data_IF_157282714746
#
_entry.id   IF_157282714746
#
_cell.length_a   1.000
_cell.length_b   1.000
_cell.length_c   1.000
_cell.angle_alpha   90.00
_cell.angle_beta   90.00
_cell.angle_gamma   90.00
#
_symmetry.space_group_name_H-M   'P 1'
#
loop_
_entity.id
_entity.type
_entity.pdbx_description
1 polymer ?
#
# COMPACT_ATOMS: atom_id res chain seq x y z
N UNK A 1 15.00 18.01 15.83
CA UNK A 1 15.02 18.07 14.26
C UNK A 1 16.41 16.96 14.26
N UNK A 2 17.64 17.83 14.18
CA UNK A 2 18.95 16.88 13.73
C UNK A 2 18.99 15.55 14.37
N UNK A 3 19.03 15.58 15.59
CA UNK A 3 18.98 14.16 16.65
C UNK A 3 17.99 12.92 16.09
N UNK A 4 16.54 13.73 15.79
CA UNK A 4 15.52 12.52 15.45
C UNK A 4 16.50 12.05 13.63
N UNK A 5 16.82 12.98 13.20
CA UNK A 5 17.47 12.11 11.40
C UNK A 5 18.31 11.60 11.40
N UNK A 6 19.11 12.37 12.54
CA UNK A 6 20.57 11.33 12.79
C UNK A 6 20.74 9.50 13.55
N UNK A 7 19.38 9.94 14.31
CA UNK A 7 19.02 8.31 15.27
C UNK A 7 18.09 7.50 14.19
N UNK A 8 17.57 8.07 13.34
CA UNK A 8 16.67 7.40 12.15
C UNK A 8 17.76 7.01 11.07
N UNK A 9 18.97 7.72 10.90
CA UNK A 9 20.06 6.98 9.87
C UNK A 9 20.70 6.06 10.42
N UNK A 10 21.34 6.00 12.24
CA UNK A 10 21.60 5.23 12.78
C UNK A 10 20.81 3.88 12.68
N UNK A 11 19.53 3.85 12.80
CA UNK A 11 18.65 2.85 12.68
C UNK A 11 18.58 2.24 11.57
N UNK A 12 18.30 2.80 10.49
CA UNK A 12 18.22 2.54 9.09
C UNK A 12 19.73 1.74 9.06
N UNK A 13 20.84 2.62 9.01
CA UNK A 13 22.45 1.85 8.90
C UNK A 13 22.47 0.45 9.78
N UNK A 14 21.84 0.23 10.97
CA UNK A 14 22.25 -1.07 12.01
C UNK A 14 21.40 -2.40 11.16
N UNK A 15 19.92 -1.15 10.49
CA UNK A 15 18.78 -2.53 9.80
C UNK A 15 19.56 -3.12 8.72
N UNK A 16 20.13 -2.38 7.68
CA UNK A 16 20.82 -2.75 6.50
C UNK A 16 21.90 -3.50 7.22
N UNK A 17 22.77 -3.52 8.16
CA UNK A 17 23.81 -4.25 8.30
C UNK A 17 23.66 -5.72 9.16
N UNK A 18 22.71 -5.36 10.21
CA UNK A 18 21.50 -6.71 10.57
C UNK A 18 21.77 -7.44 9.51
N UNK A 19 20.61 -7.52 8.64
CA UNK A 19 20.24 -8.00 7.64
C UNK A 19 20.90 -8.17 6.42
N UNK A 20 22.07 -7.71 6.03
CA UNK A 20 22.96 -8.01 5.24
C UNK A 20 24.00 -9.33 5.71
N UNK A 21 24.49 -8.95 6.90
CA UNK A 21 25.71 -9.53 7.19
C UNK A 21 24.89 -10.86 8.56
N UNK A 22 23.83 -10.15 9.38
CA UNK A 22 23.22 -11.35 10.35
C UNK A 22 22.36 -12.18 10.49
N UNK A 23 21.76 -11.60 9.27
CA UNK A 23 19.92 -12.33 8.79
C UNK A 23 20.60 -14.00 8.67
N UNK A 24 19.80 -14.78 9.33
CA UNK A 24 20.11 -15.90 8.71
C UNK A 24 18.65 -16.54 7.68
N UNK A 25 19.56 -16.67 6.25
CA UNK A 25 18.54 -16.54 4.99
C UNK A 25 18.78 -17.75 4.46
N UNK A 26 18.65 -18.63 4.51
CA UNK A 26 18.17 -20.06 3.55
C UNK A 26 17.64 -19.83 2.35
N UNK A 27 18.58 -19.75 1.39
CA UNK A 27 18.12 -19.39 -0.19
C UNK A 27 18.80 -20.68 -0.82
N UNK A 28 17.64 -21.01 -1.96
CA UNK A 28 18.43 -22.24 -2.81
C UNK A 28 19.55 -21.15 -4.10
N UNK A 29 19.52 -19.64 -3.82
CA UNK A 29 20.23 -19.23 -4.68
C UNK A 29 21.66 -18.15 -3.86
N UNK A 30 22.51 -17.92 -4.14
CA UNK A 30 23.49 -16.91 -3.87
C UNK A 30 23.46 -15.36 -3.95
N UNK A 31 22.38 -15.20 -3.06
CA UNK A 31 22.17 -14.02 -3.48
C UNK A 31 21.16 -13.64 -2.13
N UNK A 32 21.63 -12.06 -1.64
CA UNK A 32 20.82 -11.66 -0.22
C UNK A 32 19.90 -10.42 -0.57
N UNK A 33 19.03 -10.79 -1.75
CA UNK A 33 18.19 -10.68 -1.99
C UNK A 33 16.82 -10.39 -1.17
N UNK A 34 16.31 -11.33 -0.71
CA UNK A 34 15.39 -11.62 0.68
C UNK A 34 15.81 -11.01 1.56
N UNK A 35 16.97 -10.64 2.25
CA UNK A 35 17.49 -10.33 3.95
C UNK A 35 17.16 -8.62 3.31
N UNK A 36 17.35 -7.97 1.64
CA UNK A 36 17.60 -6.84 1.42
C UNK A 36 16.45 -6.37 1.54
N UNK A 37 15.55 -7.45 0.91
CA UNK A 37 13.60 -6.86 1.23
C UNK A 37 13.50 -6.17 1.99
N UNK A 38 13.77 -7.34 3.42
CA UNK A 38 13.48 -7.35 4.86
C UNK A 38 13.74 -5.95 5.64
N UNK A 39 15.00 -5.56 4.83
CA UNK A 39 16.13 -4.14 5.23
C UNK A 39 14.97 -3.08 4.79
N UNK A 40 14.99 -3.12 3.17
CA UNK A 40 14.15 -2.01 2.97
C UNK A 40 12.84 -2.04 3.72
N UNK A 41 12.16 -2.94 4.16
CA UNK A 41 10.83 -2.41 4.67
C UNK A 41 11.32 -2.39 5.96
N UNK A 42 11.50 -2.88 6.78
CA UNK A 42 12.00 -2.05 8.01
C UNK A 42 12.65 -0.69 8.37
N UNK A 43 13.46 -0.49 7.15
CA UNK A 43 14.08 1.03 7.31
C UNK A 43 12.90 1.92 6.92
N UNK A 44 11.63 1.74 6.03
CA UNK A 44 10.84 2.68 5.37
C UNK A 44 9.77 3.05 6.73
N UNK A 45 9.73 2.01 7.21
CA UNK A 45 8.13 1.19 8.68
C UNK A 45 8.32 3.19 9.21
N UNK A 46 9.77 3.17 10.16
CA UNK A 46 9.46 4.65 10.51
C UNK A 46 9.45 6.13 10.31
N UNK A 47 9.57 5.61 8.96
CA UNK A 47 9.50 7.12 7.92
C UNK A 47 8.32 8.08 8.48
N UNK A 48 7.01 7.09 8.41
CA UNK A 48 5.72 7.57 8.56
C UNK A 48 5.48 8.36 9.74
N UNK A 49 5.87 7.83 10.82
CA UNK A 49 5.64 8.20 12.21
C UNK A 49 6.75 9.56 12.31
N UNK A 50 8.16 9.39 11.90
CA UNK A 50 8.98 10.16 12.44
C UNK A 50 8.34 11.77 11.13
N UNK A 51 7.93 11.74 10.10
CA UNK A 51 7.02 12.55 9.08
C UNK A 51 5.64 13.53 9.88
N UNK A 52 4.73 12.70 10.89
CA UNK A 52 3.78 12.95 11.35
C UNK A 52 4.55 13.88 12.62
N UNK A 53 5.35 13.17 13.09
CA UNK A 53 6.08 13.66 14.38
C UNK A 53 6.77 15.33 13.89
N UNK A 54 7.39 15.33 12.59
CA UNK A 54 7.78 16.44 12.52
C UNK A 54 6.94 17.85 12.16
N UNK A 55 5.93 17.30 11.43
CA UNK A 55 4.59 17.77 10.93
C UNK A 55 3.93 18.27 12.34
N UNK A 56 3.70 17.23 12.88
CA UNK A 56 3.16 18.20 14.48
C UNK A 56 4.10 18.97 15.30
N UNK A 57 5.61 18.90 15.38
CA UNK A 57 6.18 19.82 16.17
C UNK A 57 6.57 21.26 15.43
N UNK A 58 6.32 21.06 13.84
CA UNK A 58 6.49 22.17 13.01
C UNK A 58 5.25 22.91 12.52
N UNK A 59 4.56 23.26 13.29
CA UNK A 59 3.46 23.70 13.09
C UNK A 59 3.42 24.93 11.57
N UNK A 60 4.58 25.48 11.65
CA UNK A 60 4.75 27.04 10.18
C UNK A 60 4.67 26.01 8.82
N UNK A 61 5.02 24.94 8.71
CA UNK A 61 4.68 23.62 7.32
C UNK A 61 3.14 23.25 7.13
N UNK A 62 2.57 23.72 7.59
CA UNK A 62 0.84 23.57 7.76
C UNK A 62 -0.09 24.57 8.22
N UNK A 63 0.47 25.74 8.77
CA UNK A 63 -0.29 26.85 9.44
C UNK A 63 -1.12 27.57 8.09
N UNK A 64 0.08 27.84 7.04
CA UNK A 64 -0.30 28.69 5.90
C UNK A 64 -1.51 28.63 4.83
N UNK A 65 -2.14 27.17 5.48
CA UNK A 65 -3.29 26.47 5.09
C UNK A 65 -4.33 26.66 5.93
N UNK A 66 -4.09 27.51 7.21
CA UNK A 66 -5.98 27.68 8.02
C UNK A 66 -5.78 29.40 7.57
N UNK A 67 -5.23 29.70 6.24
CA UNK A 67 -5.34 31.01 5.87
C UNK A 67 -6.77 31.37 5.02
N UNK A 68 -7.04 30.25 4.25
CA UNK A 68 -8.32 29.67 3.77
C UNK A 68 -9.37 29.21 4.19
N UNK A 69 -10.51 29.74 4.28
CA UNK A 69 -12.24 29.82 4.54
C UNK A 69 -12.56 28.55 4.43
N UNK A 70 -12.57 28.03 3.02
CA UNK A 70 -12.69 26.66 2.70
C UNK A 70 -12.24 25.65 3.69
N UNK A 71 -13.15 24.89 4.07
CA UNK A 71 -12.87 23.98 5.00
C UNK A 71 -12.48 22.44 3.64
N UNK A 72 -13.01 22.57 2.60
CA UNK A 72 -12.77 21.37 1.40
C UNK A 72 -10.99 21.71 0.83
N UNK A 73 -10.73 23.39 1.06
CA UNK A 73 -9.80 23.34 0.31
C UNK A 73 -8.54 23.30 1.38
N UNK A 74 -9.34 23.61 2.35
CA UNK A 74 -7.75 23.41 3.03
C UNK A 74 -7.46 21.63 3.36
N UNK A 75 -8.52 20.80 3.50
CA UNK A 75 -8.84 19.36 3.66
C UNK A 75 -7.80 18.71 2.31
N UNK A 76 -8.15 19.49 1.34
CA UNK A 76 -7.45 19.18 0.01
C UNK A 76 -6.05 19.56 -0.11
N UNK A 77 -5.33 20.95 0.11
CA UNK A 77 -4.35 21.15 0.48
C UNK A 77 -3.25 20.64 1.74
N UNK A 78 -3.99 20.06 2.74
CA UNK A 78 -3.43 19.36 3.84
C UNK A 78 -3.00 17.85 3.64
N UNK A 79 -4.19 17.59 2.43
CA UNK A 79 -3.98 15.90 1.69
C UNK A 79 -2.85 15.95 0.67
N UNK A 80 -2.55 17.25 0.03
CA UNK A 80 -1.27 16.98 -0.85
C UNK A 80 -0.37 17.15 -0.34
N UNK A 81 -0.40 18.09 0.84
CA UNK A 81 0.82 18.08 1.41
C UNK A 81 1.44 16.92 2.08
N UNK A 82 0.53 16.00 2.55
CA UNK A 82 0.96 14.61 3.22
C UNK A 82 1.79 13.74 2.05
N UNK A 83 0.70 13.62 1.50
CA UNK A 83 0.66 12.33 0.13
C UNK A 83 2.08 12.86 -0.89
N UNK A 84 2.36 14.33 -1.14
CA UNK A 84 3.87 14.67 -1.48
C UNK A 84 5.17 14.51 -0.22
N UNK A 85 4.62 14.45 0.26
CA UNK A 85 5.55 14.48 1.70
C UNK A 85 6.23 12.93 2.20
N UNK A 86 4.95 12.38 1.70
CA UNK A 86 5.25 10.79 1.76
C UNK A 86 5.88 9.98 0.59
N UNK A 87 5.64 11.11 -0.52
CA UNK A 87 5.87 10.03 -1.61
C UNK A 87 7.51 11.02 -2.10
N UNK A 88 7.84 11.96 -1.30
CA UNK A 88 9.18 12.34 -1.45
C UNK A 88 10.31 11.80 -0.20
N UNK A 89 9.81 10.90 1.24
CA UNK A 89 10.40 10.33 1.86
C UNK A 89 10.75 8.98 1.63
N UNK A 90 9.66 8.15 0.69
CA UNK A 90 9.95 6.82 0.50
C UNK A 90 10.31 6.49 -1.01
N UNK A 91 10.40 7.91 -1.58
CA UNK A 91 10.92 7.11 -3.36
C UNK A 91 11.98 7.41 -3.61
N UNK A 92 13.02 7.52 -2.64
CA UNK A 92 14.95 6.95 -2.79
C UNK A 92 14.77 5.70 -2.33
N UNK A 93 13.58 5.16 -1.52
CA UNK A 93 13.73 3.67 -1.16
C UNK A 93 13.34 2.96 -2.29
N UNK A 94 12.11 3.77 -2.86
CA UNK A 94 11.16 2.51 -4.19
C UNK A 94 12.05 2.66 -5.04
N UNK A 95 12.67 3.63 -5.49
CA UNK A 95 13.71 3.97 -6.73
C UNK A 95 14.43 2.65 -6.48
N UNK A 96 15.82 2.64 -5.46
CA UNK A 96 16.25 1.41 -5.17
C UNK A 96 16.18 0.20 -5.34
N UNK A 97 14.82 0.14 -4.83
CA UNK A 97 14.54 -1.54 -4.48
C UNK A 97 14.03 -1.96 -6.00
N UNK A 98 13.64 -0.73 -6.86
CA UNK A 98 13.27 -0.74 -8.20
C UNK A 98 14.20 -2.00 -8.93
N UNK A 99 15.71 -0.88 -9.02
CA UNK A 99 16.72 -1.09 -9.38
C UNK A 99 17.63 -2.43 -9.26
N UNK A 100 17.40 -2.93 -7.33
CA UNK A 100 18.11 -4.02 -6.89
C UNK A 100 16.96 -4.75 -7.29
N UNK A 101 15.58 -5.29 -7.42
CA UNK A 101 14.79 -6.24 -8.01
C UNK A 101 14.89 -6.62 -9.36
N UNK A 102 15.25 -5.71 -10.08
CA UNK A 102 15.70 -5.68 -11.77
C UNK A 102 16.80 -6.32 -12.01
N UNK A 103 17.89 -6.10 -11.41
CA UNK A 103 19.19 -6.62 -11.17
C UNK A 103 18.90 -7.89 -10.52
N UNK A 104 18.45 -8.73 -9.83
CA UNK A 104 18.26 -9.50 -9.25
C UNK A 104 17.43 -10.71 -10.39
N UNK A 105 16.42 -9.79 -10.87
CA UNK A 105 16.06 -10.93 -12.08
C UNK A 105 14.26 -10.98 -11.56
N UNK A 106 13.89 -10.34 -10.17
CA UNK A 106 12.67 -10.49 -9.59
C UNK A 106 11.68 -10.12 -10.12
N UNK A 107 12.13 -8.38 -11.09
CA UNK A 107 11.55 -7.76 -11.55
C UNK A 107 11.42 -7.78 -13.16
N UNK A 108 10.86 -7.70 -14.06
CA UNK A 108 10.82 -7.70 -15.68
C UNK A 108 9.80 -6.34 -16.14
N UNK A 109 9.70 -5.59 -14.79
CA UNK A 109 8.74 -4.22 -15.40
C UNK A 109 9.50 -2.85 -15.71
N UNK A 110 9.13 -2.23 -16.91
CA UNK A 110 9.78 -0.88 -17.40
C UNK A 110 9.74 -0.26 -15.85
N UNK A 111 10.72 0.76 -15.61
CA UNK A 111 10.79 2.40 -14.77
C UNK A 111 9.53 2.61 -14.54
N UNK A 112 9.37 3.17 -16.65
CA UNK A 112 8.19 4.11 -17.05
C UNK A 112 6.41 3.62 -16.19
N UNK A 113 6.69 2.22 -16.83
CA UNK A 113 5.15 1.53 -16.29
C UNK A 113 5.28 1.39 -14.05
N UNK A 114 6.41 1.28 -13.83
CA UNK A 114 6.40 1.04 -12.45
C UNK A 114 5.86 2.53 -11.79
N UNK A 115 6.81 3.91 -12.62
CA UNK A 115 6.25 5.30 -12.08
C UNK A 115 4.79 5.51 -12.29
N UNK A 116 4.50 5.10 -13.16
CA UNK A 116 2.99 5.28 -13.50
C UNK A 116 2.03 4.49 -12.35
N UNK A 117 2.15 3.13 -11.87
CA UNK A 117 1.00 2.90 -11.29
C UNK A 117 1.75 3.26 -9.94
N UNK A 118 2.67 3.63 -9.47
CA UNK A 118 3.16 4.51 -8.27
C UNK A 118 2.28 5.29 -8.20
N UNK A 119 2.24 6.82 -9.11
CA UNK A 119 1.48 7.64 -8.99
C UNK A 119 0.00 7.46 -9.12
N UNK A 120 -0.60 6.59 -9.55
CA UNK A 120 -2.01 5.97 -9.83
C UNK A 120 -2.41 5.88 -8.62
N UNK A 121 -1.55 4.73 -7.78
CA UNK A 121 -1.45 4.61 -6.97
C UNK A 121 -1.67 5.41 -5.51
N UNK A 122 -0.68 6.80 -5.38
CA UNK A 122 -0.61 7.94 -4.62
C UNK A 122 -1.70 8.56 -5.38
N UNK A 123 -2.13 8.50 -5.94
CA UNK A 123 -3.45 8.96 -6.34
C UNK A 123 -4.90 8.75 -6.14
N UNK A 124 -5.06 7.27 -5.64
CA UNK A 124 -6.04 6.52 -4.81
C UNK A 124 -6.21 7.28 -3.51
N UNK A 125 -4.71 6.50 -2.89
CA UNK A 125 -3.88 7.52 -1.63
C UNK A 125 -4.62 8.34 -1.61
N UNK A 126 -4.58 9.43 -2.10
CA UNK A 126 -4.85 11.26 -2.34
C UNK A 126 -6.19 10.93 -2.21
N UNK A 127 -7.10 10.44 -3.14
CA UNK A 127 -8.59 10.57 -2.76
C UNK A 127 -9.37 9.65 -1.53
N UNK A 128 -8.59 8.84 -1.22
CA UNK A 128 -9.32 8.03 0.02
C UNK A 128 -9.19 9.04 1.37
N UNK A 129 -7.84 9.53 1.60
CA UNK A 129 -6.71 10.26 2.52
C UNK A 129 -8.09 11.83 2.60
N UNK A 130 -8.37 12.58 1.25
CA UNK A 130 -8.78 13.64 1.23
C UNK A 130 -9.85 13.54 1.56
N UNK A 131 -11.17 12.54 1.28
CA UNK A 131 -12.40 12.61 1.88
C UNK A 131 -12.46 12.01 3.30
N UNK A 132 -11.85 11.31 3.99
CA UNK A 132 -11.41 11.07 5.15
C UNK A 132 -11.42 12.18 5.93
N UNK A 133 -10.06 12.85 5.76
CA UNK A 133 -9.73 13.99 6.38
C UNK A 133 -11.24 15.59 6.45
N UNK A 134 -11.13 15.02 4.99
CA UNK A 134 -12.76 16.36 4.78
C UNK A 134 -13.84 15.50 5.73
N UNK A 135 -14.31 14.20 5.89
CA UNK A 135 -15.54 14.09 6.16
C UNK A 135 -14.96 14.37 8.10
N UNK A 136 -14.19 13.99 8.23
CA UNK A 136 -13.57 13.62 9.95
C UNK A 136 -13.62 15.91 10.18
N UNK A 137 -13.08 16.18 9.91
CA UNK A 137 -12.91 17.83 10.15
C UNK A 137 -15.05 18.38 9.99
N UNK A 138 -15.36 18.31 9.28
CA UNK A 138 -16.81 18.44 9.37
C UNK A 138 -17.55 17.45 10.41
N UNK A 139 -17.11 16.35 10.74
CA UNK A 139 -17.95 16.06 11.96
C UNK A 139 -17.70 16.54 13.11
N UNK A 140 -16.32 16.94 13.11
CA UNK A 140 -15.58 17.71 14.58
C UNK A 140 -16.65 18.54 14.74
N UNK A 141 -16.78 19.91 13.83
CA UNK A 141 -17.41 21.10 14.05
C UNK A 141 -18.89 20.77 13.84
N UNK A 142 -19.50 20.01 13.48
CA UNK A 142 -20.95 19.11 13.51
C UNK A 142 -20.98 18.81 15.00
N UNK A 143 -20.46 17.86 15.41
CA UNK A 143 -20.94 16.86 16.46
C UNK A 143 -19.26 16.75 17.45
N UNK A 144 -18.64 17.94 18.08
CA UNK A 144 -17.55 17.67 18.58
C UNK A 144 -17.72 16.85 19.69
N UNK A 145 -18.69 16.43 20.40
CA UNK A 145 -18.80 15.36 21.31
C UNK A 145 -18.75 13.84 20.80
N UNK A 146 -19.30 13.55 20.02
CA UNK A 146 -20.03 12.31 19.24
C UNK A 146 -19.25 12.27 17.98
N UNK A 147 -18.49 12.95 17.44
CA UNK A 147 -17.47 13.06 15.80
C UNK A 147 -17.11 11.31 15.91
N UNK A 148 -16.24 10.97 16.92
CA UNK A 148 -15.34 9.70 17.05
C UNK A 148 -16.41 8.47 16.65
N UNK A 149 -17.62 8.66 17.73
CA UNK A 149 -18.57 7.13 17.06
C UNK A 149 -18.95 7.65 15.63
N UNK A 150 -19.29 8.27 15.24
CA UNK A 150 -20.34 8.56 13.95
C UNK A 150 -19.47 8.18 12.70
N UNK A 151 -17.53 9.32 13.06
CA UNK A 151 -16.95 8.30 12.05
C UNK A 151 -16.68 7.04 11.80
N UNK A 152 -16.38 6.46 12.86
CA UNK A 152 -16.42 4.85 13.32
C UNK A 152 -17.58 4.46 12.50
N UNK A 153 -19.13 4.74 13.15
CA UNK A 153 -19.91 3.83 12.23
C UNK A 153 -20.05 4.27 11.03
N UNK A 154 -19.49 5.33 10.46
CA UNK A 154 -19.57 5.44 9.29
C UNK A 154 -18.16 4.65 8.30
N UNK A 155 -16.93 5.02 9.21
CA UNK A 155 -15.96 4.31 8.01
C UNK A 155 -15.94 2.74 8.55
N UNK A 156 -16.43 1.82 8.93
CA UNK A 156 -16.38 0.53 8.99
C UNK A 156 -17.10 -0.47 8.42
N UNK A 157 -18.36 0.29 8.21
CA UNK A 157 -18.88 -0.28 6.72
C UNK A 157 -18.55 0.17 5.46
N UNK A 158 -17.80 1.40 4.71
CA UNK A 158 -16.92 2.24 3.75
C UNK A 158 -15.97 0.89 3.75
N UNK A 159 -15.02 0.71 4.66
CA UNK A 159 -14.17 -0.36 4.73
C UNK A 159 -14.61 -1.55 4.30
N UNK A 160 -15.67 -1.72 5.27
CA UNK A 160 -16.40 -3.41 5.18
C UNK A 160 -16.73 -3.75 3.15
N UNK A 161 -17.51 -2.16 2.27
CA UNK A 161 -17.39 -2.34 1.42
C UNK A 161 -16.57 -2.16 0.47
N UNK A 162 -15.47 -1.38 0.66
CA UNK A 162 -13.93 -1.29 -0.25
C UNK A 162 -13.67 -2.56 -0.01
N UNK A 163 -13.65 -3.77 0.30
CA UNK A 163 -12.94 -5.26 0.66
C UNK A 163 -13.80 -5.90 -0.57
N UNK A 164 -15.19 -5.62 -1.15
CA UNK A 164 -15.98 -5.77 -2.21
C UNK A 164 -15.12 -5.38 -3.58
N UNK A 165 -15.27 -4.10 -3.22
CA UNK A 165 -15.29 -3.21 -4.40
C UNK A 165 -13.26 -3.30 -4.83
N UNK A 166 -12.73 -3.48 -4.16
CA UNK A 166 -11.54 -3.44 -4.33
C UNK A 166 -10.73 -4.36 -5.52
N UNK A 167 -11.07 -5.38 -5.13
CA UNK A 167 -10.62 -7.02 -6.60
C UNK A 167 -11.47 -6.39 -8.01
N UNK A 168 -12.56 -5.62 -7.79
CA UNK A 168 -12.94 -5.63 -8.88
C UNK A 168 -13.19 -4.03 -9.99
N UNK A 169 -12.50 -3.15 -9.03
CA UNK A 169 -12.61 -1.97 -9.50
C UNK A 169 -10.99 -1.17 -9.43
N UNK A 170 -10.69 -1.59 -8.43
CA UNK A 170 -9.47 -0.99 -8.44
C UNK A 170 -8.39 -1.77 -8.77
N UNK A 171 -8.29 -2.88 -8.28
CA UNK A 171 -7.16 -4.21 -8.59
C UNK A 171 -6.45 -4.30 -10.10
N UNK A 172 -8.24 -4.16 -10.90
CA UNK A 172 -7.94 -4.02 -12.77
C UNK A 172 -7.95 -2.50 -13.34
N UNK A 173 -7.13 -1.38 -12.42
CA UNK A 173 -6.56 -0.27 -13.18
C UNK A 173 -4.66 -0.95 -13.06
N UNK A 174 -4.45 -1.78 -12.05
CA UNK A 174 -3.13 -1.92 -12.14
C UNK A 174 -2.77 -3.18 -13.01
N UNK A 175 -4.04 -4.47 -12.88
CA UNK A 175 -3.64 -5.46 -13.41
C UNK A 175 -5.01 -5.93 -14.59
N UNK A 176 -4.37 -6.57 -15.39
CA UNK A 176 -5.33 -7.79 -16.37
C UNK A 176 -5.97 -8.72 -15.93
N UNK A 177 -7.27 -9.04 -15.63
CA UNK A 177 -7.46 -10.03 -14.81
C UNK A 177 -8.02 -10.82 -16.30
N UNK A 178 -8.45 -12.08 -16.41
CA UNK A 178 -8.75 -13.19 -17.20
C UNK A 178 -9.38 -14.40 -16.35
N UNK A 179 -10.85 -15.11 -17.31
CA UNK A 179 -11.37 -16.15 -16.58
C UNK A 179 -10.36 -17.45 -17.09
N UNK A 180 -10.10 -17.96 -15.79
CA UNK A 180 -9.21 -19.24 -16.45
C UNK A 180 -9.79 -20.08 -17.26
N UNK A 181 -8.95 -20.80 -17.96
CA UNK A 181 -9.53 -21.53 -19.32
C UNK A 181 -10.28 -22.70 -19.12
N UNK A 182 -11.07 -23.24 -19.66
CA UNK A 182 -11.44 -24.94 -19.36
C UNK A 182 -10.48 -26.03 -19.52
N UNK A 183 -10.20 -26.93 -18.58
CA UNK A 183 -9.15 -27.92 -18.83
C UNK A 183 -9.13 -28.37 -17.27
N UNK A 184 -8.19 -29.45 -17.26
CA UNK A 184 -8.04 -30.49 -16.06
C UNK A 184 -7.54 -29.72 -14.34
N UNK A 185 -6.49 -28.33 -15.00
CA UNK A 185 -6.60 -27.81 -13.38
C UNK A 185 -7.80 -26.69 -13.16
N UNK A 186 -8.79 -26.20 -13.93
CA UNK A 186 -10.10 -25.72 -13.45
C UNK A 186 -11.06 -26.98 -13.08
N UNK A 187 -10.94 -28.03 -13.99
CA UNK A 187 -11.66 -28.95 -12.91
C UNK A 187 -11.41 -29.72 -11.38
N UNK A 188 -10.01 -29.75 -11.46
CA UNK A 188 -9.41 -30.18 -10.31
C UNK A 188 -9.76 -29.28 -9.09
N UNK A 189 -9.35 -27.86 -9.90
CA UNK A 189 -9.80 -26.79 -8.70
C UNK A 189 -11.19 -26.85 -8.73
N UNK A 190 -12.28 -26.86 -8.98
CA UNK A 190 -13.81 -26.73 -9.07
C UNK A 190 -14.12 -28.32 -8.11
N UNK A 191 -13.61 -29.47 -8.01
CA UNK A 191 -14.09 -30.53 -7.29
C UNK A 191 -13.19 -30.16 -5.69
N UNK A 192 -12.09 -29.15 -5.83
CA UNK A 192 -11.56 -29.17 -4.30
C UNK A 192 -12.57 -28.19 -3.74
N UNK A 193 -12.97 -27.16 -4.51
CA UNK A 193 -13.74 -25.87 -3.62
C UNK A 193 -14.84 -26.52 -3.33
N UNK A 194 -15.86 -27.05 -4.74
CA UNK A 194 -16.61 -28.01 -3.97
C UNK A 194 -16.86 -29.23 -2.67
N UNK A 195 -15.57 -29.44 -2.74
CA UNK A 195 -15.09 -30.66 -1.25
C UNK A 195 -15.47 -29.88 -0.23
N UNK A 196 -15.30 -28.20 0.12
CA UNK A 196 -15.05 -28.06 1.05
C UNK A 196 -16.93 -26.68 1.41
N UNK A 197 -17.46 -26.90 0.31
CA UNK A 197 -18.54 -26.08 0.47
C UNK A 197 -18.35 -24.60 -0.35
N UNK A 198 -17.65 -24.59 -0.88
CA UNK A 198 -17.51 -22.82 -1.79
C UNK A 198 -18.19 -23.10 -3.07
N UNK A 199 -19.30 -22.97 -3.03
CA UNK A 199 -19.87 -23.25 -4.60
C UNK A 199 -20.04 -22.48 -5.90
N UNK A 200 -19.90 -20.84 -5.17
CA UNK A 200 -20.29 -20.05 -5.83
C UNK A 200 -18.56 -18.96 -5.96
N UNK A 201 -17.53 -19.82 -7.11
CA UNK A 201 -15.90 -19.25 -6.94
C UNK A 201 -15.77 -19.15 -8.59
N UNK A 202 -15.20 -17.54 -8.70
CA UNK A 202 -14.70 -17.13 -10.30
C UNK A 202 -13.33 -17.36 -10.20
N UNK A 203 -12.64 -18.13 -10.72
CA UNK A 203 -11.59 -18.76 -11.00
C UNK A 203 -10.51 -17.88 -12.22
N UNK A 204 -9.57 -17.37 -11.85
CA UNK A 204 -8.67 -15.71 -12.30
C UNK A 204 -7.52 -16.25 -12.28
N UNK A 205 -6.97 -15.56 -13.48
CA UNK A 205 -5.85 -15.57 -14.22
C UNK A 205 -5.07 -13.95 -13.94
N UNK A 206 -4.23 -13.92 -13.82
CA UNK A 206 -3.42 -12.34 -13.54
C UNK A 206 -2.12 -12.63 -14.39
N UNK A 207 -1.70 -11.90 -15.54
CA UNK A 207 -0.23 -11.76 -16.53
C UNK A 207 0.51 -10.87 -15.74
N UNK A 208 0.96 -11.68 -14.32
CA UNK A 208 1.70 -10.77 -13.73
C UNK A 208 3.98 -10.94 -14.08
N UNK A 209 3.67 -11.83 -15.22
CA UNK A 209 4.75 -11.62 -15.71
C UNK A 209 5.37 -11.13 -16.72
N UNK A 210 4.62 -9.80 -16.84
CA UNK A 210 5.14 -8.77 -17.21
C UNK A 210 5.68 -7.60 -16.02
N UNK A 211 5.46 -7.48 -14.77
CA UNK A 211 5.68 -7.31 -14.13
C UNK A 211 7.03 -7.71 -13.09
N UNK A 212 6.58 -8.87 -12.41
CA UNK A 212 7.70 -9.86 -11.23
C UNK A 212 7.48 -11.27 -12.39
N UNK A 213 8.75 -12.23 -11.79
CA UNK A 213 9.02 -13.33 -12.03
C UNK A 213 8.58 -14.60 -10.80
N UNK A 214 8.25 -13.62 -9.61
CA UNK A 214 7.64 -14.37 -8.62
C UNK A 214 6.19 -15.18 -8.92
N UNK A 215 6.00 -15.76 -8.27
CA UNK A 215 4.48 -16.65 -8.51
C UNK A 215 3.70 -15.98 -6.92
N UNK A 216 2.32 -16.23 -7.11
CA UNK A 216 1.31 -15.70 -5.87
C UNK A 216 0.30 -16.23 -6.01
N UNK A 217 -0.39 -16.57 -5.26
CA UNK A 217 -1.93 -16.78 -5.21
C UNK A 217 -2.68 -16.35 -4.26
N UNK A 218 -4.17 -15.75 -4.17
CA UNK A 218 -4.79 -15.06 -3.31
C UNK A 218 -5.96 -15.69 -3.54
N UNK A 219 -7.05 -15.25 -2.32
CA UNK A 219 -8.24 -15.48 -2.32
C UNK A 219 -9.11 -14.52 -1.43
N UNK A 220 -9.83 -13.71 -2.31
CA UNK A 220 -10.73 -13.08 -1.87
C UNK A 220 -12.08 -13.48 -1.73
N UNK A 221 -13.00 -12.99 -0.97
CA UNK A 221 -14.15 -13.53 -0.74
C UNK A 221 -15.22 -13.27 0.84
N UNK A 222 -16.30 -13.57 0.83
CA UNK A 222 -16.91 -13.02 1.93
C UNK A 222 -18.34 -14.21 1.66
N UNK A 223 -18.72 -14.62 2.56
CA UNK A 223 -19.60 -15.88 2.66
C UNK A 223 -19.36 -17.07 1.55
N UNK A 224 -20.75 -17.14 1.10
CA UNK A 224 -20.21 -18.21 0.06
C UNK A 224 -19.78 -17.81 -1.34
N UNK A 225 -19.13 -16.57 -1.71
CA UNK A 225 -18.68 -16.10 -2.61
C UNK A 225 -17.25 -16.01 -2.47
N UNK A 226 -16.34 -16.41 -3.53
CA UNK A 226 -14.85 -16.26 -3.93
C UNK A 226 -14.65 -16.12 -4.77
N UNK A 227 -13.24 -15.37 -4.92
CA UNK A 227 -12.76 -14.85 -6.29
C UNK A 227 -11.02 -16.23 -6.10
N UNK A 228 -10.56 -16.78 -6.28
CA UNK A 228 -9.27 -16.88 -6.69
C UNK A 228 -8.17 -16.79 -8.05
#
# INVERSE_FOLDING_TARGET
MKKLIIGYLFFATAVFLYFYYFYPLDSFSDSRYGALSHAFYFAMLPLQIILLYVLLKKKGGYQWIEKYNSRLFQSFLFTCLLVILDLLVHLPFQIIWHFISRYEGTRTQSFLSWFLELLLSKSLLFLGLFLLIYFCCVLMEKWPKRWGILLWITIVPVAIFFVFIQPVWIDPLFDKFYTLENGGLRTEMEQLTESVGLTDVDFLVVNKSEEVTTYNAYVTGIFGHARI
#
